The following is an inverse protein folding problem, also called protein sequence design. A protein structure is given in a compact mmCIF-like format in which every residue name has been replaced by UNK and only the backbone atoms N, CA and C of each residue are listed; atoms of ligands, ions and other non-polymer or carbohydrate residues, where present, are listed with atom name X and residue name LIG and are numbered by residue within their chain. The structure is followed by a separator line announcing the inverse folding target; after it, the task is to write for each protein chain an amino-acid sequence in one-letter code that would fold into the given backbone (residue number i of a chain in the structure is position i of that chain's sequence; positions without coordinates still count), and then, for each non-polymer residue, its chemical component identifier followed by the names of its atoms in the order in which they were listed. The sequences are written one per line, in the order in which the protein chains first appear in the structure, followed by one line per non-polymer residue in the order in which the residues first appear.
data_IF_998881102939
#
_entry.id   IF_998881102939
#
_cell.length_a   1.000
_cell.length_b   1.000
_cell.length_c   1.000
_cell.angle_alpha   90.00
_cell.angle_beta   90.00
_cell.angle_gamma   90.00
#
_symmetry.space_group_name_H-M   'P 1'
#
loop_
_entity.id
_entity.type
_entity.pdbx_description
1 polymer ?
#
# COMPACT_ATOMS: atom_id res chain seq x y z
N UNK A 1 30.66 -1.96 19.43
CA UNK A 1 30.98 -2.79 18.12
C UNK A 1 29.97 -2.53 17.03
N UNK A 2 30.75 -1.21 16.20
CA UNK A 2 30.07 -1.40 14.52
C UNK A 2 29.97 -3.19 13.54
N UNK A 3 29.42 -3.30 13.84
CA UNK A 3 28.86 -4.67 12.51
C UNK A 3 29.00 -4.05 11.43
N UNK A 4 29.74 -5.08 10.23
CA UNK A 4 29.95 -4.83 9.26
C UNK A 4 28.27 -4.85 8.44
N UNK A 5 28.82 -4.18 7.07
CA UNK A 5 27.09 -4.29 6.45
C UNK A 5 26.99 -5.70 5.41
N UNK A 6 28.08 -6.93 5.48
CA UNK A 6 28.61 -8.38 5.08
C UNK A 6 27.13 -8.88 6.47
N UNK A 7 26.86 -9.11 7.15
CA UNK A 7 26.53 -9.44 7.85
C UNK A 7 25.01 -9.55 7.67
N UNK A 8 23.96 -8.52 7.10
CA UNK A 8 22.56 -8.49 6.89
C UNK A 8 22.29 -8.75 5.58
N UNK A 9 21.37 -9.58 5.52
CA UNK A 9 20.60 -9.55 4.35
C UNK A 9 18.88 -8.74 3.99
N UNK A 10 19.07 -7.52 2.93
CA UNK A 10 17.76 -7.14 2.33
C UNK A 10 16.35 -8.08 2.32
N UNK A 11 15.86 -8.28 3.37
CA UNK A 11 14.19 -9.14 2.98
C UNK A 11 13.42 -8.07 2.48
N UNK A 12 12.87 -7.09 2.29
CA UNK A 12 12.63 -6.32 1.68
C UNK A 12 13.00 -4.81 1.67
N UNK A 13 12.68 -4.26 0.13
CA UNK A 13 12.99 -3.00 0.10
C UNK A 13 12.00 -2.16 -0.68
N UNK A 14 11.46 -1.17 -0.42
CA UNK A 14 10.24 -0.72 -1.22
C UNK A 14 10.79 0.26 -2.80
N UNK A 15 9.69 -0.32 -3.48
CA UNK A 15 9.48 0.36 -4.89
C UNK A 15 8.33 0.76 -4.91
N UNK A 16 7.95 1.22 -6.07
CA UNK A 16 6.85 1.60 -6.67
C UNK A 16 5.44 0.58 -6.74
N UNK A 17 6.03 -0.79 -6.99
CA UNK A 17 5.42 -1.73 -7.47
C UNK A 17 5.04 -2.66 -5.92
N UNK A 18 5.78 -2.49 -5.29
CA UNK A 18 6.05 -3.17 -3.96
C UNK A 18 4.30 -3.54 -3.97
N UNK A 19 4.24 -4.84 -2.98
CA UNK A 19 2.68 -5.51 -2.81
C UNK A 19 1.58 -4.79 -3.87
N UNK A 20 1.42 -4.79 -4.97
CA UNK A 20 1.07 -4.58 -6.05
C UNK A 20 0.26 -3.15 -5.81
N UNK A 21 0.26 -2.79 -4.95
CA UNK A 21 -0.78 -1.83 -4.68
C UNK A 21 -1.12 -0.62 -5.82
N UNK A 22 0.34 -0.09 -6.29
CA UNK A 22 0.54 0.74 -7.48
C UNK A 22 -0.85 -0.05 -8.77
N UNK A 23 -0.19 -0.99 -9.15
CA UNK A 23 -0.75 -1.93 -10.23
C UNK A 23 -2.08 -1.96 -10.06
N UNK A 24 -2.37 -2.21 -8.85
CA UNK A 24 -4.03 -2.20 -8.43
C UNK A 24 -5.11 -1.05 -8.76
N UNK A 25 -4.38 0.30 -8.36
CA UNK A 25 -4.83 1.66 -8.12
C UNK A 25 -4.88 1.95 -9.26
N UNK A 26 -3.82 1.19 -10.25
CA UNK A 26 -4.02 2.13 -12.26
C UNK A 26 -4.80 1.08 -12.59
N UNK A 27 -4.96 0.23 -12.70
CA UNK A 27 -6.32 -0.95 -12.55
C UNK A 27 -7.71 -0.27 -12.71
N UNK A 28 -8.21 -0.22 -10.97
CA UNK A 28 -9.01 0.89 -10.99
C UNK A 28 -9.41 1.83 -11.35
N UNK A 29 -8.35 2.52 -11.73
CA UNK A 29 -8.43 3.91 -12.65
C UNK A 29 -8.79 3.66 -13.45
N UNK A 30 -8.44 2.70 -14.53
CA UNK A 30 -8.77 2.73 -15.31
C UNK A 30 -10.28 2.09 -16.11
N UNK A 31 -10.80 1.28 -15.16
CA UNK A 31 -11.91 0.76 -15.13
C UNK A 31 -12.99 1.83 -15.05
N UNK A 32 -12.55 2.80 -13.49
CA UNK A 32 -13.24 3.97 -13.95
C UNK A 32 -13.89 5.13 -14.98
N UNK A 33 -12.43 5.35 -15.62
CA UNK A 33 -11.99 5.94 -16.59
C UNK A 33 -13.17 5.21 -18.04
N UNK A 34 -12.58 4.27 -18.64
CA UNK A 34 -13.68 3.71 -19.19
C UNK A 34 -15.58 3.77 -19.16
N UNK A 35 -15.53 3.24 -17.89
CA UNK A 35 -16.93 3.50 -17.34
C UNK A 35 -17.17 4.97 -18.10
N UNK A 36 -16.98 5.90 -17.48
CA UNK A 36 -16.91 6.94 -17.95
C UNK A 36 -16.75 7.65 -19.14
N UNK A 37 -16.10 6.98 -20.17
CA UNK A 37 -15.85 7.46 -21.72
C UNK A 37 -17.08 6.67 -22.03
N UNK A 38 -16.96 5.35 -22.00
CA UNK A 38 -18.29 4.46 -22.42
C UNK A 38 -19.39 5.69 -22.27
N UNK A 39 -20.16 5.51 -21.25
CA UNK A 39 -21.66 6.30 -20.29
C UNK A 39 -21.61 7.56 -21.23
N UNK A 40 -20.46 8.45 -21.19
CA UNK A 40 -20.62 9.82 -21.64
C UNK A 40 -20.91 9.24 -23.64
N UNK A 41 -20.05 8.55 -24.07
CA UNK A 41 -19.97 8.47 -25.44
C UNK A 41 -21.51 8.14 -25.48
N UNK A 42 -22.12 6.71 -25.33
CA UNK A 42 -23.30 5.88 -24.79
C UNK A 42 -24.55 6.96 -24.87
N UNK A 43 -24.27 7.84 -23.97
CA UNK A 43 -25.11 8.91 -23.50
C UNK A 43 -25.51 10.27 -24.87
N UNK A 44 -24.51 10.56 -25.55
CA UNK A 44 -24.13 11.23 -27.12
C UNK A 44 -24.76 10.78 -28.05
N UNK A 45 -24.29 9.87 -28.03
CA UNK A 45 -25.30 8.51 -29.46
C UNK A 45 -26.63 8.44 -28.89
N UNK A 46 -27.21 7.64 -27.99
CA UNK A 46 -28.40 8.14 -27.39
C UNK A 46 -29.24 9.31 -27.52
N UNK A 47 -28.98 10.48 -27.09
CA UNK A 47 -29.09 11.63 -27.49
C UNK A 47 -29.99 12.31 -28.54
N UNK A 48 -29.82 11.79 -29.37
CA UNK A 48 -30.95 11.30 -31.17
C UNK A 48 -32.21 10.66 -30.79
N UNK A 49 -31.88 9.95 -29.90
CA UNK A 49 -33.11 8.53 -29.85
C UNK A 49 -33.72 9.40 -28.70
N UNK A 50 -35.27 9.88 -29.56
CA UNK A 50 -36.36 10.63 -28.03
C UNK A 50 -37.10 9.52 -27.40
N UNK A 51 -36.21 8.85 -27.08
CA UNK A 51 -36.59 7.29 -26.27
C UNK A 51 -36.32 7.83 -24.46
N UNK A 52 -37.41 7.77 -23.87
CA UNK A 52 -36.30 8.49 -22.29
C UNK A 52 -35.35 6.52 -22.07
N UNK A 53 -36.11 5.35 -22.24
CA UNK A 53 -35.37 4.33 -21.85
C UNK A 53 -33.44 4.26 -22.21
N UNK A 54 -33.89 4.86 -23.33
CA UNK A 54 -32.38 4.78 -24.35
C UNK A 54 -31.46 5.69 -23.44
N UNK A 55 -31.57 6.02 -22.44
CA UNK A 55 -30.65 7.22 -22.03
C UNK A 55 -30.07 6.84 -20.30
N UNK A 56 -31.49 6.38 -19.74
CA UNK A 56 -31.12 5.54 -18.33
C UNK A 56 -29.63 4.93 -17.92
N UNK A 57 -29.66 3.97 -18.81
CA UNK A 57 -28.38 3.15 -18.94
C UNK A 57 -26.95 4.09 -18.73
N UNK A 58 -26.78 4.88 -19.69
CA UNK A 58 -25.52 5.59 -20.34
C UNK A 58 -25.40 7.02 -19.07
N UNK A 59 -26.85 7.47 -18.32
CA UNK A 59 -26.47 8.01 -17.27
C UNK A 59 -26.15 7.74 -15.92
N UNK A 60 -26.71 5.92 -15.96
CA UNK A 60 -26.68 5.35 -14.48
C UNK A 60 -25.20 4.98 -14.84
N UNK A 61 -24.55 4.25 -16.01
CA UNK A 61 -23.23 3.81 -15.88
C UNK A 61 -21.80 5.47 -16.19
N UNK A 62 -22.63 6.45 -16.48
CA UNK A 62 -21.71 7.89 -16.53
C UNK A 62 -21.47 8.13 -14.75
N UNK A 63 -22.87 8.22 -13.53
CA UNK A 63 -23.10 8.83 -13.01
C UNK A 63 -22.14 7.58 -11.62
N UNK A 64 -22.02 6.03 -12.28
CA UNK A 64 -21.43 5.42 -11.33
C UNK A 64 -19.86 5.67 -11.79
N UNK A 65 -19.56 5.54 -12.76
CA UNK A 65 -18.03 6.25 -12.80
C UNK A 65 -17.44 7.17 -12.36
N UNK A 66 -18.49 8.32 -12.15
CA UNK A 66 -17.86 9.53 -11.83
C UNK A 66 -17.92 9.18 -9.82
N UNK A 67 -18.53 8.04 -9.50
CA UNK A 67 -18.57 8.43 -7.78
C UNK A 67 -17.63 6.96 -7.68
N UNK A 68 -17.41 5.97 -8.77
CA UNK A 68 -16.52 5.38 -8.60
C UNK A 68 -14.89 6.16 -8.45
N UNK A 69 -14.49 7.07 -9.21
CA UNK A 69 -13.58 8.02 -9.18
C UNK A 69 -13.11 8.26 -8.02
N UNK A 70 -14.42 9.21 -7.34
CA UNK A 70 -14.37 9.88 -6.39
C UNK A 70 -14.14 9.26 -5.35
N UNK A 71 -15.24 8.16 -4.87
CA UNK A 71 -14.86 7.37 -3.81
C UNK A 71 -13.37 6.31 -3.59
N UNK A 72 -12.48 6.16 -4.84
CA UNK A 72 -11.16 5.78 -5.02
C UNK A 72 -9.74 6.70 -4.60
N UNK A 73 -10.46 8.06 -4.31
CA UNK A 73 -9.18 9.11 -4.07
C UNK A 73 -8.35 8.71 -4.51
N UNK A 74 -7.71 8.55 -6.40
CA UNK A 74 -6.77 8.28 -6.36
C UNK A 74 -5.60 9.35 -6.32
N UNK A 75 -5.85 10.25 -6.27
CA UNK A 75 -4.40 11.37 -6.08
C UNK A 75 -3.63 11.16 -4.57
N UNK A 76 -4.62 10.93 -3.73
CA UNK A 76 -4.04 10.74 -2.49
C UNK A 76 -3.55 9.17 -2.05
N UNK A 77 -3.44 8.00 -3.04
CA UNK A 77 -3.19 6.70 -2.58
C UNK A 77 -2.11 7.12 -3.84
N UNK A 78 -1.69 7.53 -5.22
CA UNK A 78 -0.92 7.84 -5.59
C UNK A 78 0.47 8.59 -5.06
N UNK A 79 0.07 9.57 -4.23
CA UNK A 79 1.03 10.72 -3.54
C UNK A 79 1.62 9.89 -2.48
N UNK A 80 1.03 9.15 -1.44
CA UNK A 80 1.11 8.49 -0.47
C UNK A 80 2.69 7.11 -1.17
N UNK A 81 2.20 6.41 -2.19
CA UNK A 81 3.21 5.52 -3.28
C UNK A 81 4.54 6.69 -3.39
N UNK A 82 4.16 7.66 -4.12
CA UNK A 82 5.04 8.15 -4.61
C UNK A 82 5.68 9.07 -3.36
N UNK A 83 5.51 9.63 -1.93
CA UNK A 83 5.97 9.94 -1.06
C UNK A 83 6.97 9.53 -0.71
N UNK A 84 6.43 7.59 0.12
CA UNK A 84 7.32 6.85 0.70
C UNK A 84 8.50 6.40 0.05
N UNK A 85 8.63 6.36 -1.63
CA UNK A 85 9.56 5.73 -2.47
C UNK A 85 10.43 6.89 -3.11
N UNK A 86 9.73 8.20 -2.50
CA UNK A 86 10.75 9.52 -2.85
C UNK A 86 11.58 9.71 -1.33
N UNK A 87 11.07 9.57 -0.46
CA UNK A 87 11.39 9.50 0.89
C UNK A 87 12.75 8.52 0.64
N UNK A 88 12.70 7.18 0.50
CA UNK A 88 13.63 6.18 0.76
C UNK A 88 14.91 6.65 -0.45
N UNK A 89 14.74 7.30 -1.80
CA UNK A 89 15.22 7.42 -2.70
C UNK A 89 15.81 8.54 -2.27
N UNK A 90 15.49 9.80 -1.60
CA UNK A 90 16.29 10.90 -1.36
C UNK A 90 16.95 10.79 0.07
N UNK A 91 16.76 9.61 0.73
CA UNK A 91 17.38 9.41 1.89
C UNK A 91 16.80 10.09 3.18
N UNK A 92 15.67 10.72 2.39
CA UNK A 92 14.81 11.04 3.95
C UNK A 92 13.95 9.98 4.51
N UNK A 93 14.72 9.29 5.74
CA UNK A 93 14.23 8.10 6.65
C UNK A 93 14.69 7.98 7.75
N UNK A 94 14.74 7.78 8.63
CA UNK A 94 15.19 7.21 9.92
C UNK A 94 15.80 5.72 9.83
N UNK A 95 16.66 5.01 10.14
CA UNK A 95 17.15 3.95 10.68
C UNK A 95 17.02 3.64 12.19
N UNK A 96 16.68 2.48 12.34
CA UNK A 96 16.49 1.88 13.81
C UNK A 96 17.31 0.56 13.20
N UNK A 97 18.15 0.14 14.24
CA UNK A 97 18.96 -1.22 14.68
C UNK A 97 18.98 -1.30 15.86
N UNK A 98 18.60 -3.35 16.02
CA UNK A 98 18.41 -3.62 16.89
C UNK A 98 17.86 -4.61 16.94
N UNK A 99 17.88 -5.84 18.49
CA UNK A 99 16.88 -7.01 18.68
C UNK A 99 15.44 -6.59 18.83
N UNK A 100 14.43 -7.17 17.72
CA UNK A 100 13.02 -7.27 17.34
C UNK A 100 12.67 -7.85 18.88
N UNK A 101 11.76 -6.97 19.22
CA UNK A 101 10.59 -7.83 20.84
C UNK A 101 9.24 -7.93 19.84
N UNK A 102 8.62 -8.82 20.20
CA UNK A 102 6.86 -8.36 19.53
C UNK A 102 6.10 -8.55 20.65
N UNK A 103 5.20 -7.52 20.92
CA UNK A 103 4.40 -7.60 21.79
C UNK A 103 2.78 -7.65 21.55
N UNK A 104 2.67 -8.11 20.34
CA UNK A 104 1.41 -8.61 19.51
C UNK A 104 2.00 -9.16 18.06
N UNK A 105 1.34 -10.12 18.27
CA UNK A 105 0.85 -10.64 17.13
C UNK A 105 -0.62 -10.55 16.66
N UNK A 106 -0.33 -10.63 15.09
CA UNK A 106 -2.05 -11.04 14.45
C UNK A 106 -2.00 -12.16 13.99
N UNK A 107 -3.18 -12.66 14.37
CA UNK A 107 -3.71 -14.03 14.13
C UNK A 107 -3.71 -13.87 12.14
N UNK A 108 -3.56 -15.13 11.79
CA UNK A 108 -3.71 -15.46 10.50
C UNK A 108 -5.11 -15.05 9.44
N UNK A 109 -6.03 -14.67 10.35
CA UNK A 109 -7.24 -14.08 9.67
C UNK A 109 -8.22 -13.25 11.10
N UNK A 110 -8.83 -12.85 10.33
CA UNK A 110 -9.62 -11.93 11.00
C UNK A 110 -9.22 -10.10 10.97
N UNK A 111 -9.73 -9.22 11.07
CA UNK A 111 -9.58 -7.96 11.49
C UNK A 111 -9.28 -7.22 12.45
N UNK A 112 -7.87 -7.81 13.34
CA UNK A 112 -7.14 -7.00 14.37
C UNK A 112 -6.47 -6.18 13.83
N UNK A 113 -5.23 -5.70 15.34
CA UNK A 113 -4.28 -5.29 14.92
C UNK A 113 -3.27 -5.68 14.34
N UNK A 114 -2.50 -5.37 13.75
CA UNK A 114 -1.32 -5.86 12.89
C UNK A 114 -0.16 -6.30 13.71
N UNK A 115 0.92 -6.88 14.17
CA UNK A 115 1.83 -7.00 14.63
C UNK A 115 2.64 -6.12 15.57
N UNK A 116 2.92 -5.44 16.67
CA UNK A 116 3.09 -4.75 17.32
C UNK A 116 4.78 -5.30 17.65
N UNK A 117 5.50 -4.81 17.05
CA UNK A 117 6.85 -5.04 17.65
C UNK A 117 7.79 -3.77 17.89
N UNK A 118 8.70 -3.90 18.72
CA UNK A 118 9.78 -3.13 18.69
C UNK A 118 11.44 -3.27 18.59
N UNK A 119 12.09 -2.36 18.53
CA UNK A 119 13.29 -2.36 18.18
C UNK A 119 13.97 -1.26 18.45
N UNK A 120 15.18 -1.98 19.36
CA UNK A 120 15.81 -0.51 20.25
C UNK A 120 14.52 0.77 20.82
N UNK A 121 13.43 0.30 21.36
CA UNK A 121 12.56 0.88 22.00
C UNK A 121 11.60 1.87 21.30
N UNK A 122 11.86 1.61 19.97
CA UNK A 122 10.88 2.13 18.87
C UNK A 122 10.03 1.54 18.24
N UNK A 123 8.63 1.72 18.83
CA UNK A 123 7.56 0.63 18.11
C UNK A 123 7.00 0.76 16.55
N UNK A 124 6.83 -0.02 16.13
CA UNK A 124 6.39 -0.25 14.46
C UNK A 124 4.94 -1.36 14.72
N UNK A 125 4.00 -0.85 13.69
CA UNK A 125 2.78 -2.01 13.61
C UNK A 125 2.82 -2.39 11.97
N UNK A 126 3.25 -3.54 12.56
CA UNK A 126 3.17 -4.33 10.84
C UNK A 126 1.47 -4.92 10.57
N UNK A 127 0.73 -4.84 9.65
CA UNK A 127 -0.38 -4.94 9.19
C UNK A 127 -0.43 -5.90 7.88
N UNK A 128 -0.84 -6.89 7.72
CA UNK A 128 -0.70 -7.32 6.16
C UNK A 128 -1.78 -7.72 5.79
N UNK A 129 -3.22 -6.80 6.37
CA UNK A 129 -4.34 -6.20 5.74
C UNK A 129 -4.50 -5.23 5.23
N UNK A 130 -2.99 -4.01 5.50
CA UNK A 130 -3.05 -2.65 5.04
C UNK A 130 -2.67 -2.23 3.78
N UNK A 131 -3.10 -1.52 2.61
CA UNK A 131 -3.04 -1.36 1.84
C UNK A 131 -2.07 -0.26 1.82
N UNK A 132 -0.27 -1.14 1.80
CA UNK A 132 0.36 0.07 1.82
C UNK A 132 1.29 -0.53 0.95
N UNK A 133 2.46 0.16 0.01
CA UNK A 133 3.62 0.12 -0.79
C UNK A 133 4.85 -0.70 0.62
N UNK A 134 4.32 -0.34 1.41
CA UNK A 134 5.48 -0.67 2.44
C UNK A 134 5.87 -1.72 3.45
N UNK A 135 6.35 -2.60 4.28
CA UNK A 135 6.63 -3.76 4.77
C UNK A 135 5.65 -3.98 5.49
N UNK A 136 4.77 -5.21 5.03
CA UNK A 136 3.06 -5.39 6.17
C UNK A 136 3.06 -6.91 6.00
N UNK A 137 4.08 -7.18 6.41
CA UNK A 137 4.33 -8.89 6.03
C UNK A 137 4.20 -9.28 8.01
N UNK A 138 3.43 -10.07 8.36
CA UNK A 138 3.02 -10.28 9.32
C UNK A 138 3.93 -11.54 10.02
N UNK A 139 3.90 -12.05 11.00
CA UNK A 139 4.67 -13.22 11.49
C UNK A 139 3.23 -14.38 10.94
N UNK A 140 2.31 -14.30 11.09
CA UNK A 140 1.34 -15.00 10.76
C UNK A 140 1.65 -15.49 9.19
N UNK A 141 1.72 -14.26 8.22
CA UNK A 141 2.04 -14.44 6.96
C UNK A 141 3.13 -14.59 6.61
N UNK A 142 4.56 -14.87 7.20
CA UNK A 142 5.91 -15.47 6.82
C UNK A 142 7.04 -13.97 7.40
N UNK A 143 6.59 -13.25 8.12
CA UNK A 143 7.24 -12.13 8.22
C UNK A 143 8.08 -12.41 9.12
N UNK A 144 9.46 -11.64 8.86
CA UNK A 144 10.88 -12.09 9.76
C UNK A 144 10.94 -11.17 10.65
N UNK A 145 10.50 -10.17 11.51
CA UNK A 145 10.50 -10.15 12.21
C UNK A 145 10.34 -10.24 13.40
N UNK A 146 10.85 -11.02 13.43
CA UNK A 146 10.21 -12.18 14.90
C UNK A 146 11.01 -11.59 16.26
N UNK A 147 10.73 -12.34 17.21
CA UNK A 147 11.13 -12.06 18.41
C UNK A 147 12.77 -12.89 18.55
N UNK A 148 13.43 -11.52 18.58
CA UNK A 148 15.03 -11.75 19.16
C UNK A 148 15.74 -11.44 17.64
N UNK A 149 15.01 -11.68 16.72
CA UNK A 149 15.78 -11.38 15.48
C UNK A 149 16.72 -10.03 15.43
N UNK A 150 17.63 -9.84 14.84
CA UNK A 150 18.63 -8.82 14.76
C UNK A 150 18.02 -7.85 13.84
N UNK A 151 18.10 -7.00 13.51
CA UNK A 151 16.96 -6.06 12.21
C UNK A 151 17.43 -4.52 12.45
N UNK A 152 17.78 -4.06 11.35
CA UNK A 152 17.80 -2.68 10.94
C UNK A 152 16.47 -2.07 10.26
N UNK A 153 16.09 -1.27 10.16
CA UNK A 153 14.49 -0.65 9.61
C UNK A 153 15.03 0.25 9.33
N UNK A 154 14.82 0.62 7.58
CA UNK A 154 14.49 2.16 7.49
C UNK A 154 13.26 2.47 7.43
N UNK A 155 12.68 3.64 7.76
CA UNK A 155 11.28 3.93 8.00
C UNK A 155 11.06 5.74 8.22
N UNK A 156 9.69 6.02 7.45
CA UNK A 156 9.34 7.23 7.16
C UNK A 156 8.22 7.50 7.42
N UNK A 157 8.05 8.10 8.44
CA UNK A 157 6.27 8.35 9.09
C UNK A 157 5.67 7.31 10.25
N UNK A 158 6.96 6.89 10.27
CA UNK A 158 6.17 4.93 10.93
C UNK A 158 6.14 3.99 9.96
N UNK A 159 6.43 4.17 8.67
CA UNK A 159 6.25 2.80 7.59
C UNK A 159 7.44 2.43 7.39
N UNK A 160 7.51 1.14 7.13
CA UNK A 160 9.03 0.72 7.19
C UNK A 160 9.37 0.52 5.87
N UNK A 161 10.13 1.41 5.02
CA UNK A 161 10.61 1.43 4.04
C UNK A 161 11.63 0.35 3.38
N UNK A 162 12.88 -0.35 4.23
CA UNK A 162 13.63 -1.11 4.28
C UNK A 162 13.67 -2.04 5.52
N UNK A 163 14.05 -3.42 5.14
CA UNK A 163 14.35 -4.55 6.08
C UNK A 163 15.43 -5.27 6.02
N UNK A 164 16.33 -5.05 6.95
CA UNK A 164 17.67 -6.05 6.48
C UNK A 164 17.52 -6.65 7.88
N UNK A 165 17.52 -7.93 7.67
CA UNK A 165 18.05 -8.78 9.02
C UNK A 165 19.45 -9.64 9.20
N UNK A 166 19.95 -9.58 10.26
CA UNK A 166 21.08 -10.59 10.53
C UNK A 166 21.24 -12.23 9.76
N UNK A 167 22.24 -12.33 9.29
CA UNK A 167 22.03 -13.94 8.89
C UNK A 167 22.15 -14.64 10.13
#
# INVERSE_FOLDING_TARGET
MLLAASDFVTVFEIARGSNGVFAGEVFRLLVGVAALIGGVTALIFNWKNNEPKSWFGPVFVTGWGLLWLHLHNFPYVFDHINSLVRAYRGGQYQIVEGQVQVLHEQPATGHTKGDIITVNGKQFEVNYFYLTPAYRKTLAHGGVLQSGAYARLYYYNGEILRVDVRK
#
